data_IF_996296973815
#
_entry.id   IF_996296973815
#
_cell.length_a   1.000
_cell.length_b   1.000
_cell.length_c   1.000
_cell.angle_alpha   90.00
_cell.angle_beta   90.00
_cell.angle_gamma   90.00
#
_symmetry.space_group_name_H-M   'P 1'
#
loop_
_entity.id
_entity.type
_entity.pdbx_description
1 polymer ?
#
# COMPACT_ATOMS: atom_id res chain seq x y z
N UNK A 1 3.62 6.99 -2.72
CA UNK A 1 3.75 6.14 -4.35
C UNK A 1 2.98 5.69 -4.89
N UNK A 2 1.21 6.72 -4.62
CA UNK A 2 -0.25 5.79 -4.49
C UNK A 2 0.30 7.21 -6.13
N UNK A 3 -0.14 6.28 -7.32
CA UNK A 3 -0.51 6.74 -8.72
C UNK A 3 -1.66 7.36 -8.47
N UNK A 4 -1.99 8.73 -8.98
CA UNK A 4 -3.34 9.55 -8.95
C UNK A 4 -3.87 8.96 -10.58
N UNK A 5 -5.58 8.96 -10.56
CA UNK A 5 -6.32 9.08 -11.93
C UNK A 5 -5.35 9.93 -12.45
N UNK A 6 -5.20 9.90 -13.88
CA UNK A 6 -4.57 10.70 -14.76
C UNK A 6 -3.37 10.92 -15.28
N UNK A 7 -2.68 10.26 -13.99
CA UNK A 7 -0.97 10.72 -13.96
C UNK A 7 -0.38 9.45 -15.03
N UNK A 8 -0.95 8.35 -14.94
CA UNK A 8 -0.84 7.49 -15.82
C UNK A 8 -2.12 7.37 -17.17
N UNK A 9 -1.75 6.81 -18.40
CA UNK A 9 -2.06 6.51 -19.83
C UNK A 9 -3.67 5.61 -19.66
N UNK A 10 -5.19 5.69 -20.23
CA UNK A 10 -5.61 4.53 -19.65
C UNK A 10 -5.22 3.22 -20.05
N UNK A 11 -4.96 3.32 -21.36
CA UNK A 11 -3.78 2.00 -21.80
C UNK A 11 -2.82 1.56 -21.26
N UNK A 12 -1.76 2.35 -20.34
CA UNK A 12 -0.85 2.07 -19.01
C UNK A 12 -1.71 1.76 -18.25
N UNK A 13 -2.86 2.11 -17.66
CA UNK A 13 -3.88 1.46 -16.32
C UNK A 13 -4.32 -0.19 -16.76
N UNK A 14 -4.76 -0.01 -17.88
CA UNK A 14 -5.14 -1.38 -18.61
C UNK A 14 -4.27 -2.08 -18.47
N UNK A 15 -2.92 -2.06 -18.82
CA UNK A 15 -1.76 -3.12 -19.06
C UNK A 15 -1.56 -3.33 -17.71
N UNK A 16 -1.37 -2.33 -16.50
CA UNK A 16 -1.43 -2.59 -15.38
C UNK A 16 -2.66 -3.49 -14.56
N UNK A 17 -3.62 -3.20 -15.01
CA UNK A 17 -4.84 -3.72 -14.45
C UNK A 17 -4.76 -5.43 -14.81
N UNK A 18 -4.47 -5.01 -16.02
CA UNK A 18 -4.41 -6.94 -16.53
C UNK A 18 -3.32 -7.69 -16.62
N UNK A 19 -2.14 -7.19 -15.63
CA UNK A 19 -1.07 -7.86 -15.13
C UNK A 19 -1.64 -8.23 -14.09
N UNK A 20 -1.79 -7.51 -12.74
CA UNK A 20 -2.66 -8.02 -11.70
C UNK A 20 -3.59 -8.92 -11.48
N UNK A 21 -4.42 -8.83 -12.72
CA UNK A 21 -5.57 -9.86 -12.70
C UNK A 21 -5.48 -11.17 -12.14
N UNK A 22 -4.24 -12.18 -13.32
CA UNK A 22 -3.61 -13.29 -12.53
C UNK A 22 -3.18 -13.44 -11.60
N UNK A 23 -2.30 -12.45 -10.81
CA UNK A 23 -1.68 -12.10 -9.23
C UNK A 23 -2.30 -12.07 -8.04
N UNK A 24 -3.84 -11.56 -8.58
CA UNK A 24 -4.74 -11.73 -7.92
C UNK A 24 -5.76 -13.13 -7.66
N UNK A 25 -6.10 -13.64 -8.84
CA UNK A 25 -6.43 -15.13 -8.86
C UNK A 25 -5.65 -15.78 -8.72
N UNK A 26 -4.17 -15.74 -8.31
CA UNK A 26 -3.04 -17.04 -7.75
C UNK A 26 -3.34 -16.71 -6.54
N UNK A 27 -3.43 -15.07 -5.49
CA UNK A 27 -3.14 -15.02 -4.53
C UNK A 27 -4.94 -16.16 -3.87
N UNK A 28 -5.77 -15.56 -4.47
CA UNK A 28 -6.92 -15.95 -3.90
C UNK A 28 -6.76 -17.53 -3.74
N UNK A 29 -6.87 -18.20 -4.84
CA UNK A 29 -6.47 -19.70 -5.23
C UNK A 29 -5.50 -20.44 -3.90
N UNK A 30 -4.66 -19.74 -3.86
CA UNK A 30 -3.59 -19.74 -2.59
C UNK A 30 -4.28 -19.83 -1.20
N UNK A 31 -5.21 -18.77 -1.27
CA UNK A 31 -5.54 -18.64 0.21
C UNK A 31 -6.64 -19.50 0.41
N UNK A 32 -7.58 -19.58 -0.45
CA UNK A 32 -8.75 -20.87 -0.59
C UNK A 32 -8.20 -22.30 -0.13
N UNK A 33 -6.95 -22.59 -0.78
CA UNK A 33 -6.77 -23.80 -0.73
C UNK A 33 -5.57 -24.06 0.63
N UNK A 34 -4.64 -23.03 0.89
CA UNK A 34 -3.89 -23.05 2.06
C UNK A 34 -3.51 -22.44 3.47
N UNK A 35 -4.82 -21.78 3.41
CA UNK A 35 -4.98 -20.40 4.72
C UNK A 35 -6.41 -21.44 5.35
N UNK A 36 -6.34 -21.33 6.99
CA UNK A 36 -7.27 -21.88 7.55
C UNK A 36 -8.69 -20.65 7.35
N UNK A 37 -9.70 -20.65 7.39
CA UNK A 37 -10.78 -19.55 7.29
C UNK A 37 -11.44 -19.01 8.47
N UNK A 38 -10.54 -19.34 9.83
CA UNK A 38 -10.36 -18.59 11.05
C UNK A 38 -9.18 -17.67 10.94
N UNK A 39 -8.41 -18.06 9.88
CA UNK A 39 -7.18 -16.65 9.86
C UNK A 39 -7.69 -15.73 8.76
N UNK A 40 -8.41 -15.61 8.14
CA UNK A 40 -9.25 -14.92 7.08
C UNK A 40 -9.17 -13.83 7.62
N UNK A 41 -9.73 -13.39 9.07
CA UNK A 41 -10.12 -11.84 9.71
C UNK A 41 -8.59 -11.23 10.03
N UNK A 42 -7.90 -12.11 9.88
CA UNK A 42 -6.10 -11.74 10.52
C UNK A 42 -6.02 -10.78 9.33
N UNK A 43 -6.23 -11.28 8.03
CA UNK A 43 -6.33 -10.48 7.15
C UNK A 43 -6.66 -8.92 7.15
N UNK A 44 -7.66 -9.06 7.49
CA UNK A 44 -8.57 -7.51 8.24
C UNK A 44 -7.30 -6.57 8.56
N UNK A 45 -7.00 -7.46 9.76
CA UNK A 45 -6.23 -6.52 10.74
C UNK A 45 -4.72 -6.51 10.19
N UNK A 46 -4.20 -6.97 8.87
CA UNK A 46 -3.40 -6.99 8.38
C UNK A 46 -3.29 -5.42 7.23
N UNK A 47 -4.30 -5.78 6.90
CA UNK A 47 -4.13 -4.63 6.04
C UNK A 47 -4.76 -3.36 6.43
N UNK A 48 -5.35 -3.37 7.91
CA UNK A 48 -5.43 -2.28 8.99
C UNK A 48 -4.09 -1.70 9.23
N UNK A 49 -3.09 -2.18 9.45
CA UNK A 49 -1.96 -2.22 9.43
C UNK A 49 -1.53 -1.32 8.65
N UNK A 50 -1.28 -1.89 7.36
CA UNK A 50 -0.51 -1.29 5.88
C UNK A 50 -1.77 -0.25 5.58
N UNK A 51 -2.70 0.18 6.08
CA UNK A 51 -3.82 1.38 5.61
C UNK A 51 -2.98 2.56 6.74
N UNK A 52 -2.86 2.29 8.15
CA UNK A 52 -2.39 3.00 8.88
C UNK A 52 -1.00 3.59 8.50
N UNK A 53 -0.09 2.81 8.19
CA UNK A 53 1.25 2.91 8.07
C UNK A 53 1.38 3.56 6.73
N UNK A 54 0.41 3.76 5.85
CA UNK A 54 0.75 4.47 4.54
C UNK A 54 -0.28 6.13 4.85
N UNK A 55 -0.71 6.17 6.02
CA UNK A 55 -1.25 7.62 6.07
C UNK A 55 0.23 8.40 7.06
N UNK A 56 1.06 7.86 7.64
CA UNK A 56 1.87 8.33 8.12
C UNK A 56 3.31 9.06 7.18
N UNK A 57 3.11 10.02 6.77
CA UNK A 57 3.58 10.84 5.31
C UNK A 57 4.92 11.03 6.47
N UNK A 58 5.70 10.92 5.43
CA UNK A 58 7.12 10.82 6.12
C UNK A 58 7.98 12.16 5.20
N UNK A 59 8.33 13.73 5.24
CA UNK A 59 8.83 14.41 4.83
C UNK A 59 10.14 13.97 4.56
N UNK A 60 10.66 14.64 3.13
CA UNK A 60 12.13 14.91 2.67
C UNK A 60 12.10 16.21 1.87
N UNK A 61 13.63 16.15 2.63
CA UNK A 61 14.59 17.96 1.92
C UNK A 61 14.38 17.93 0.25
N UNK A 62 13.61 18.72 -0.05
CA UNK A 62 13.12 18.85 -1.57
C UNK A 62 11.32 18.73 -1.89
N UNK A 63 10.79 19.17 -0.24
CA UNK A 63 9.61 19.70 -0.14
C UNK A 63 8.13 18.48 -0.49
N UNK A 64 8.68 17.45 -1.05
CA UNK A 64 7.87 15.47 -0.98
C UNK A 64 8.29 15.31 0.25
N UNK A 65 6.70 14.28 -0.16
CA UNK A 65 6.56 13.56 0.78
C UNK A 65 6.63 11.69 0.96
N UNK A 66 6.78 11.07 1.46
CA UNK A 66 6.04 9.50 1.22
C UNK A 66 6.20 8.73 2.59
N UNK A 67 5.70 7.57 2.52
CA UNK A 67 5.54 6.54 3.86
C UNK A 67 5.87 5.01 3.69
N UNK A 68 5.71 4.78 4.76
CA UNK A 68 6.07 2.92 4.51
C UNK A 68 4.88 2.30 4.25
N UNK A 69 4.32 1.35 3.53
CA UNK A 69 3.52 0.45 3.24
C UNK A 69 3.23 -0.81 4.37
N UNK A 70 4.21 -1.30 4.77
CA UNK A 70 4.33 -2.70 5.57
C UNK A 70 4.19 -3.82 4.96
N UNK A 71 4.35 -3.94 3.66
CA UNK A 71 4.02 -5.19 3.03
C UNK A 71 4.70 -6.35 3.24
N UNK A 72 5.52 -6.56 3.34
CA UNK A 72 6.71 -7.66 3.43
C UNK A 72 6.40 -7.40 5.23
N UNK A 73 6.65 -6.76 6.24
CA UNK A 73 5.50 -7.30 7.36
C UNK A 73 4.69 -8.29 7.18
N UNK A 74 3.66 -7.96 6.17
CA UNK A 74 2.49 -8.63 6.24
C UNK A 74 2.63 -10.13 5.37
N UNK A 75 3.38 -9.92 4.72
CA UNK A 75 4.01 -11.30 4.39
C UNK A 75 4.60 -11.92 4.65
N UNK A 76 5.88 -11.84 5.51
CA UNK A 76 6.43 -12.62 6.79
C UNK A 76 5.43 -12.96 7.37
N UNK A 77 4.31 -12.60 8.02
CA UNK A 77 3.43 -12.72 9.04
C UNK A 77 2.49 -13.93 8.51
N UNK A 78 1.68 -13.46 7.09
CA UNK A 78 0.69 -14.36 6.88
C UNK A 78 1.12 -14.93 5.16
N UNK A 79 2.08 -14.70 4.65
CA UNK A 79 2.54 -15.02 3.72
C UNK A 79 2.22 -13.76 2.48
N UNK A 80 3.37 -14.22 1.18
CA UNK A 80 2.99 -12.89 0.49
C UNK A 80 1.82 -13.12 -0.44
N UNK A 81 0.76 -14.05 -0.51
CA UNK A 81 -0.43 -13.80 -1.39
C UNK A 81 -1.52 -13.16 -0.39
N UNK A 82 -1.44 -13.29 1.09
CA UNK A 82 -2.00 -13.05 1.89
C UNK A 82 -2.13 -10.81 2.15
N UNK A 83 -0.99 -11.19 1.96
CA UNK A 83 -0.30 -9.93 2.19
C UNK A 83 -0.84 -8.65 0.15
N UNK A 84 -0.82 -9.64 -0.37
CA UNK A 84 -1.48 -9.42 -1.72
C UNK A 84 -2.85 -8.70 -1.53
N UNK A 85 -3.67 -10.08 -1.01
CA UNK A 85 -5.23 -9.81 -1.08
C UNK A 85 -5.29 -8.18 -0.08
N UNK A 86 -4.25 -8.41 0.74
CA UNK A 86 -4.85 -7.05 2.17
C UNK A 86 -4.14 -5.79 2.01
N UNK A 87 -3.34 -5.60 1.53
CA UNK A 87 -2.68 -4.20 1.20
C UNK A 87 -4.02 -3.84 -0.34
N UNK A 88 -3.99 -5.02 -1.12
CA UNK A 88 -5.07 -4.39 -2.40
C UNK A 88 -6.35 -3.92 -1.88
N UNK A 89 -7.06 -4.29 -0.69
CA UNK A 89 -8.24 -4.16 -0.66
C UNK A 89 -8.12 -2.92 0.49
N UNK A 90 -7.17 -2.37 1.08
CA UNK A 90 -6.41 -1.75 1.65
C UNK A 90 -6.49 -0.47 0.99
N UNK A 91 -5.95 -0.20 -0.45
CA UNK A 91 -5.54 0.56 -1.52
C UNK A 91 -7.15 0.81 -2.65
N UNK A 92 -7.70 0.01 -2.46
CA UNK A 92 -9.38 -0.19 -2.94
C UNK A 92 -10.37 0.98 -2.24
N UNK A 93 -10.08 0.62 -0.83
CA UNK A 93 -11.03 1.87 0.31
C UNK A 93 -10.12 3.18 0.00
N UNK A 94 -8.48 2.93 0.19
CA UNK A 94 -7.88 4.44 -0.31
C UNK A 94 -8.32 5.30 -1.39
N UNK A 95 -8.21 4.61 -2.76
CA UNK A 95 -9.26 4.98 -3.53
C UNK A 95 -10.29 5.12 -3.26
N UNK A 96 -10.72 4.61 -3.24
CA UNK A 96 -12.82 4.92 -3.25
C UNK A 96 -12.91 6.10 -2.31
N UNK A 97 -12.81 5.86 -0.97
CA UNK A 97 -13.18 6.36 0.20
C UNK A 97 -12.37 7.74 0.52
N UNK A 98 -10.96 7.91 0.03
CA UNK A 98 -10.06 8.72 0.82
C UNK A 98 -9.40 9.45 -0.51
N UNK A 99 -9.65 9.00 -1.95
CA UNK A 99 -9.27 9.90 -2.63
C UNK A 99 -7.51 9.30 -2.89
N UNK A 100 -6.82 8.80 -2.20
CA UNK A 100 -5.84 8.18 -2.11
C UNK A 100 -5.29 7.65 -2.87
N UNK A 101 -4.82 8.05 -4.47
CA UNK A 101 -4.35 6.80 -5.28
C UNK A 101 -5.85 6.83 -6.44
N UNK A 102 -5.51 6.42 -7.95
CA UNK A 102 -6.56 6.64 -8.85
C UNK A 102 -6.97 5.11 -8.65
N UNK A 103 -8.39 5.04 -8.73
CA UNK A 103 -9.53 4.12 -9.56
C UNK A 103 -9.20 3.44 -10.57
N UNK A 104 -8.50 4.07 -11.77
CA UNK A 104 -8.22 3.74 -13.23
C UNK A 104 -6.63 3.47 -12.67
N UNK A 105 -5.90 3.83 -11.93
CA UNK A 105 -4.18 3.38 -11.68
C UNK A 105 -4.43 1.96 -10.67
N UNK A 106 -5.68 1.85 -9.88
CA UNK A 106 -5.50 0.56 -9.02
C UNK A 106 -5.08 -0.56 -9.66
N UNK A 107 -4.55 -0.90 -10.41
CA UNK A 107 -4.13 -1.76 -11.00
C UNK A 107 -2.51 -1.86 -10.94
N UNK A 108 -2.22 -0.50 -11.52
CA UNK A 108 -0.73 0.01 -11.12
C UNK A 108 -0.06 0.10 -9.44
N UNK A 109 -1.06 0.90 -8.68
CA UNK A 109 -1.08 0.82 -7.39
C UNK A 109 -0.64 -0.40 -6.40
N UNK A 110 -1.64 -1.64 -6.77
CA UNK A 110 -1.82 -2.57 -6.25
C UNK A 110 -0.47 -4.02 -7.27
N UNK A 111 -0.18 -3.62 -8.44
CA UNK A 111 0.75 -4.53 -9.06
C UNK A 111 2.82 -4.03 -8.46
N UNK A 112 2.80 -2.27 -7.83
CA UNK A 112 3.64 -1.81 -7.27
C UNK A 112 3.96 -1.90 -6.04
N UNK A 113 2.46 -1.74 -4.87
CA UNK A 113 2.74 -1.80 -3.67
C UNK A 113 2.01 -3.38 -2.68
N UNK A 114 0.92 -4.18 -3.58
CA UNK A 114 0.21 -5.63 -3.39
C UNK A 114 1.20 -6.28 -3.83
N UNK A 115 2.04 -6.62 -4.88
CA UNK A 115 2.72 -7.46 -6.16
C UNK A 115 4.09 -7.64 -5.36
N UNK A 116 4.50 -6.48 -6.07
CA UNK A 116 6.07 -6.75 -6.35
C UNK A 116 7.05 -5.77 -4.47
N UNK A 117 6.38 -5.20 -4.11
CA UNK A 117 6.89 -5.24 -2.62
C UNK A 117 6.70 -6.14 -1.73
N UNK A 118 5.69 -7.01 -1.06
CA UNK A 118 5.79 -8.28 -0.35
C UNK A 118 6.14 -9.26 -0.94
N UNK A 119 6.37 -9.70 -2.53
CA UNK A 119 6.63 -10.94 -3.25
C UNK A 119 8.48 -10.52 -2.90
N UNK A 120 9.01 -9.32 -3.53
CA UNK A 120 10.60 -9.16 -3.41
C UNK A 120 10.78 -9.44 -1.83
N UNK A 121 10.24 -8.67 -1.09
CA UNK A 121 10.74 -8.66 1.02
C UNK A 121 10.53 -9.85 1.17
N UNK A 122 9.31 -10.49 1.10
CA UNK A 122 9.80 -11.77 1.59
C UNK A 122 10.70 -12.85 0.73
N UNK A 123 10.90 -13.05 -0.15
CA UNK A 123 11.45 -13.68 -1.10
C UNK A 123 13.16 -13.52 -0.64
N UNK A 124 13.74 -12.16 -0.31
CA UNK A 124 15.26 -11.80 0.21
C UNK A 124 14.96 -12.28 1.95
N UNK A 125 13.79 -11.88 2.51
CA UNK A 125 13.37 -12.98 4.16
C UNK A 125 13.79 -14.03 4.11
N UNK A 126 13.28 -15.04 3.02
CA UNK A 126 13.34 -16.11 3.08
C UNK A 126 14.75 -16.24 2.50
N UNK A 127 15.21 -16.05 1.94
CA UNK A 127 17.20 -16.28 1.65
C UNK A 127 18.00 -15.92 2.68
N UNK A 128 17.31 -14.84 3.61
CA UNK A 128 18.21 -14.41 4.59
C UNK A 128 18.14 -15.49 5.79
N UNK A 129 17.02 -15.39 6.37
CA UNK A 129 16.10 -15.96 7.78
C UNK A 129 16.27 -17.47 7.38
N UNK A 130 16.47 -18.19 6.39
CA UNK A 130 15.92 -19.14 6.13
C UNK A 130 15.79 -20.72 6.84
N UNK A 131 14.33 -20.03 7.31
CA UNK A 131 13.01 -20.60 8.15
C UNK A 131 13.52 -20.55 9.75
N UNK A 132 14.53 -19.77 10.11
CA UNK A 132 14.72 -19.37 10.87
C UNK A 132 13.83 -18.77 11.81
N UNK A 133 13.23 -18.67 13.05
CA UNK A 133 11.99 -17.79 13.75
C UNK A 133 12.62 -17.34 15.50
N UNK A 134 12.22 -15.84 15.59
CA UNK A 134 12.58 -15.30 16.53
C UNK A 134 14.52 -15.64 17.28
N UNK A 135 14.96 -14.92 15.99
CA UNK A 135 16.80 -14.96 15.79
C UNK A 135 16.67 -13.31 15.51
N UNK A 136 18.10 -13.20 15.55
CA UNK A 136 18.60 -12.31 14.58
C UNK A 136 18.15 -12.08 13.33
N UNK A 137 18.47 -13.67 12.30
CA UNK A 137 17.98 -13.91 11.13
C UNK A 137 17.20 -13.19 10.63
N UNK A 138 16.17 -13.63 11.32
CA UNK A 138 14.98 -13.02 11.11
C UNK A 138 14.40 -11.41 11.18
N UNK A 139 15.07 -11.17 12.35
CA UNK A 139 14.68 -9.48 11.74
C UNK A 139 15.99 -8.68 10.92
N UNK A 140 16.73 -9.46 10.73
CA UNK A 140 17.72 -8.99 9.53
C UNK A 140 17.09 -9.34 8.38
N UNK A 141 16.60 -10.26 8.10
CA UNK A 141 16.52 -10.82 6.60
C UNK A 141 14.73 -9.82 6.73
N UNK A 142 14.21 -9.75 7.67
CA UNK A 142 12.89 -8.62 7.72
C UNK A 142 13.36 -7.22 7.44
N UNK A 143 14.57 -6.76 7.73
CA UNK A 143 14.94 -5.64 7.71
C UNK A 143 15.45 -5.40 6.32
N UNK A 144 15.78 -6.46 5.46
CA UNK A 144 16.71 -6.35 4.32
C UNK A 144 15.79 -6.40 3.70
N UNK A 145 14.75 -7.44 3.59
CA UNK A 145 13.36 -7.69 2.94
C UNK A 145 12.99 -6.60 2.38
N UNK A 146 12.34 -6.08 3.85
CA UNK A 146 11.35 -4.89 3.35
C UNK A 146 12.01 -4.05 3.20
N UNK A 147 13.38 -3.27 3.21
CA UNK A 147 14.07 -1.77 2.73
C UNK A 147 14.07 -2.50 0.60
N UNK A 148 14.30 -3.66 0.62
CA UNK A 148 14.57 -3.96 -0.91
C UNK A 148 13.11 -4.18 -1.61
N UNK A 149 12.17 -4.09 -1.22
CA UNK A 149 10.54 -4.28 -1.49
C UNK A 149 10.14 -3.30 -1.60
N UNK A 150 10.23 -2.39 -0.85
CA UNK A 150 9.90 -1.01 -1.21
C UNK A 150 10.30 -0.41 -2.09
N UNK A 151 11.67 -0.39 -2.31
CA UNK A 151 12.62 0.69 -3.55
C UNK A 151 12.28 -0.50 -4.42
N UNK A 152 11.65 -1.71 -4.74
CA UNK A 152 11.85 -2.55 -6.09
C UNK A 152 9.79 -1.84 -6.58
N UNK A 153 9.19 -1.47 -5.35
CA UNK A 153 7.93 -1.03 -5.45
C UNK A 153 7.76 0.35 -6.71
N UNK A 154 8.89 1.31 -5.68
CA UNK A 154 9.28 2.50 -5.70
C UNK A 154 9.65 2.60 -7.18
N UNK A 155 10.72 1.75 -7.69
CA UNK A 155 10.95 1.72 -8.68
C UNK A 155 10.08 1.48 -10.00
N UNK A 156 9.61 0.57 -9.84
CA UNK A 156 8.33 0.54 -10.59
C UNK A 156 7.30 1.24 -11.15
N UNK A 157 6.68 1.92 -9.93
CA UNK A 157 6.14 3.45 -9.94
C UNK A 157 6.84 4.13 -10.86
N UNK A 158 8.19 4.53 -10.96
CA UNK A 158 8.98 5.62 -11.81
C UNK A 158 9.28 5.03 -12.63
N UNK A 159 8.91 3.93 -13.08
CA UNK A 159 9.10 3.07 -14.68
C UNK A 159 7.68 4.08 -15.25
N UNK A 160 6.82 3.32 -14.54
CA UNK A 160 5.43 3.85 -14.91
C UNK A 160 5.20 4.94 -15.27
N UNK A 161 5.91 6.14 -14.50
CA UNK A 161 5.98 7.59 -14.90
C UNK A 161 6.94 7.94 -16.50
N UNK A 162 7.85 7.12 -16.04
CA UNK A 162 8.90 7.73 -17.05
C UNK A 162 8.60 7.32 -18.22
N UNK A 163 7.91 6.12 -18.26
CA UNK A 163 7.73 5.81 -19.65
C UNK A 163 6.54 6.99 -20.22
N UNK A 164 5.45 7.08 -19.45
CA UNK A 164 4.43 8.40 -20.14
C UNK A 164 5.00 9.31 -21.32
N UNK A 165 5.74 9.60 -21.21
CA UNK A 165 6.19 10.79 -21.91
C UNK A 165 6.89 9.88 -23.10
N UNK A 166 6.93 8.39 -23.35
CA UNK A 166 7.83 8.42 -24.24
C UNK A 166 6.91 7.74 -25.20
N UNK A 167 5.61 7.48 -25.00
CA UNK A 167 4.60 6.62 -25.18
C UNK A 167 3.46 7.29 -25.74
N UNK A 168 3.03 8.55 -24.88
CA UNK A 168 1.85 9.22 -24.99
C UNK A 168 2.17 10.73 -25.05
N UNK A 169 2.49 10.98 -26.17
CA UNK A 169 2.50 12.59 -26.90
C UNK A 169 1.42 13.32 -27.60
N UNK A 170 1.17 14.57 -27.66
CA UNK A 170 0.59 15.33 -28.65
C UNK A 170 1.11 16.00 -30.02
N UNK A 171 0.72 16.18 -30.83
CA UNK A 171 1.16 16.57 -32.09
C UNK A 171 2.33 17.73 -31.81
N UNK A 172 2.11 18.44 -30.54
CA UNK A 172 3.49 19.06 -29.91
C UNK A 172 4.74 18.58 -29.82
N UNK A 173 4.57 16.96 -29.54
CA UNK A 173 5.96 16.71 -28.75
C UNK A 173 5.25 16.63 -27.34
N UNK A 174 4.38 17.43 -26.61
CA UNK A 174 4.25 17.25 -25.21
C UNK A 174 3.59 16.18 -24.65
N UNK A 175 3.91 15.61 -23.60
CA UNK A 175 3.11 14.43 -22.73
C UNK A 175 1.87 14.86 -22.13
N UNK A 176 1.05 13.62 -22.59
CA UNK A 176 -0.51 14.13 -22.35
C UNK A 176 -0.68 13.85 -21.10
N UNK A 177 0.11 12.54 -20.09
CA UNK A 177 0.17 12.45 -18.61
C UNK A 177 1.04 12.97 -17.72
N UNK A 178 1.87 11.81 -17.07
CA UNK A 178 3.10 12.21 -16.61
C UNK A 178 4.03 12.90 -17.20
N UNK A 179 4.52 14.06 -17.15
CA UNK A 179 5.53 14.91 -18.37
C UNK A 179 6.84 14.11 -18.17
N UNK A 180 7.24 14.06 -16.65
CA UNK A 180 8.48 13.69 -16.16
C UNK A 180 9.64 12.27 -17.17
N UNK A 181 10.08 12.10 -17.99
CA UNK A 181 11.04 11.04 -18.32
C UNK A 181 11.79 10.27 -17.52
N UNK A 182 12.17 8.80 -17.81
CA UNK A 182 12.93 8.01 -16.88
C UNK A 182 13.91 8.36 -16.33
N UNK A 183 15.02 9.48 -16.87
CA UNK A 183 15.81 10.56 -16.55
C UNK A 183 15.26 10.94 -15.19
N UNK A 184 14.33 11.85 -14.85
CA UNK A 184 13.61 12.55 -13.92
C UNK A 184 13.08 11.70 -13.00
N UNK A 185 12.41 10.53 -13.42
CA UNK A 185 11.40 9.99 -12.50
C UNK A 185 11.67 9.06 -11.71
N UNK A 186 13.04 8.40 -12.14
CA UNK A 186 14.22 7.31 -11.57
C UNK A 186 14.71 8.01 -10.60
N UNK A 187 15.65 9.24 -10.46
CA UNK A 187 16.17 9.75 -9.47
C UNK A 187 15.06 10.18 -8.58
N UNK A 188 14.07 10.80 -9.02
CA UNK A 188 13.16 11.80 -8.03
C UNK A 188 12.43 10.69 -7.14
N UNK A 189 11.75 9.43 -7.46
CA UNK A 189 11.64 7.79 -6.56
C UNK A 189 12.53 7.59 -5.70
N UNK A 190 13.62 7.51 -6.41
CA UNK A 190 14.23 6.39 -5.84
C UNK A 190 15.44 7.02 -4.63
N UNK A 191 15.67 8.23 -4.90
CA UNK A 191 16.31 9.33 -3.47
C UNK A 191 15.67 9.26 -2.76
N UNK A 192 14.46 9.25 -2.59
CA UNK A 192 13.37 9.52 -1.28
C UNK A 192 13.49 8.09 -0.28
N UNK A 193 13.14 7.10 -1.57
CA UNK A 193 13.12 5.88 -1.10
C UNK A 193 14.61 5.13 -0.58
N UNK A 194 15.49 4.99 -1.28
CA UNK A 194 16.34 4.62 -0.91
C UNK A 194 17.37 5.20 0.42
N UNK A 195 17.04 6.62 0.96
CA UNK A 195 17.39 7.29 2.09
C UNK A 195 16.80 7.09 2.74
N UNK A 196 14.98 7.79 2.82
CA UNK A 196 14.05 8.14 4.20
C UNK A 196 13.08 6.76 3.86
N UNK A 197 12.42 6.44 2.85
CA UNK A 197 11.50 6.29 2.93
C UNK A 197 11.70 4.27 2.79
N UNK A 198 13.04 3.73 2.69
CA UNK A 198 13.71 2.56 2.97
C UNK A 198 13.27 2.37 4.56
N UNK A 199 14.49 3.32 4.70
CA UNK A 199 14.63 2.95 6.29
C UNK A 199 12.97 2.85 6.86
N UNK A 200 12.65 4.06 7.17
CA UNK A 200 10.98 3.95 7.39
C UNK A 200 10.42 2.74 7.27
N UNK A 201 10.45 2.03 6.30
CA UNK A 201 9.80 0.61 6.04
C UNK A 201 10.64 -0.28 6.69
N UNK A 202 11.89 0.00 7.32
CA UNK A 202 12.89 -1.17 8.00
C UNK A 202 12.43 -0.81 9.12
N UNK A 203 12.45 0.38 10.00
CA UNK A 203 11.93 0.63 10.89
C UNK A 203 10.80 -0.09 11.26
N UNK A 204 9.17 0.37 10.36
CA UNK A 204 8.33 0.02 10.76
C UNK A 204 8.18 -1.36 10.38
N UNK A 205 8.82 -2.49 9.89
CA UNK A 205 8.23 -4.05 10.00
C UNK A 205 9.31 -4.16 11.20
N UNK A 206 10.85 -4.25 11.39
CA UNK A 206 11.14 -4.63 12.50
C UNK A 206 10.56 -4.53 13.74
N UNK A 207 10.17 -2.98 13.76
CA UNK A 207 9.15 -2.87 15.44
C UNK A 207 7.77 -3.76 15.39
N UNK A 208 7.15 -3.68 14.48
CA UNK A 208 5.66 -4.17 14.56
C UNK A 208 6.05 -5.50 14.37
N UNK A 209 6.99 -6.21 14.16
CA UNK A 209 7.43 -8.14 13.77
C UNK A 209 8.21 -8.12 15.49
N UNK A 210 8.91 -7.09 15.83
CA UNK A 210 9.55 -7.27 17.26
C UNK A 210 7.92 -7.54 17.93
N UNK A 211 7.34 -6.45 17.94
CA UNK A 211 6.45 -6.33 19.55
C UNK A 211 5.11 -7.76 19.03
N UNK A 212 4.67 -8.45 17.59
CA UNK A 212 3.93 -9.14 17.54
C UNK A 212 4.84 -10.44 17.77
N UNK A 213 6.11 -10.54 17.45
CA UNK A 213 6.56 -11.93 18.06
C UNK A 213 6.54 -12.08 19.89
N UNK A 214 6.50 -10.66 20.65
CA UNK A 214 6.84 -10.57 21.69
C UNK A 214 5.31 -10.60 22.73
N UNK A 215 4.19 -10.16 22.06
CA UNK A 215 3.12 -9.54 22.85
C UNK A 215 1.68 -10.20 21.96
N UNK A 216 2.58 -10.94 20.72
CA UNK A 216 1.04 -10.76 20.59
C UNK A 216 1.80 -12.64 19.58
N UNK A 217 2.58 -14.00 20.24
CA UNK A 217 2.76 -14.89 19.33
C UNK A 217 1.51 -15.99 18.89
N UNK A 218 0.78 -15.79 19.05
CA UNK A 218 -0.50 -16.11 18.32
C UNK A 218 -0.70 -15.88 17.42
N UNK A 219 -0.51 -14.89 16.34
CA UNK A 219 -0.39 -14.25 15.17
C UNK A 219 0.51 -15.45 14.41
N UNK A 220 1.86 -16.01 14.88
CA UNK A 220 2.75 -16.25 14.75
C UNK A 220 2.49 -17.75 14.26
N UNK A 221 1.71 -18.78 15.16
CA UNK A 221 1.41 -19.75 15.43
C UNK A 221 -0.50 -20.47 14.61
N UNK A 222 -0.03 -21.63 13.91
CA UNK A 222 -1.22 -22.44 13.49
C UNK A 222 -1.96 -22.85 13.74
N UNK A 223 -2.30 -22.44 15.16
CA UNK A 223 -3.14 -22.45 15.64
C UNK A 223 -4.84 -21.94 14.94
N UNK A 224 -6.12 -22.72 15.09
CA UNK A 224 -6.87 -22.17 14.73
C UNK A 224 -8.17 -21.59 14.82
N UNK A 225 -7.56 -20.90 16.11
CA UNK A 225 -8.06 -20.58 17.03
C UNK A 225 -7.77 -18.68 17.25
N UNK A 226 -7.15 -17.72 16.88
CA UNK A 226 -6.86 -16.87 16.79
C UNK A 226 -7.76 -15.80 16.92
N UNK A 227 -8.27 -15.37 17.88
CA UNK A 227 -9.02 -14.13 18.07
C UNK A 227 -7.86 -12.99 18.62
N UNK A 228 -8.25 -11.95 17.87
CA UNK A 228 -7.67 -10.54 18.06
C UNK A 228 -7.02 -10.32 19.55
N UNK A 229 -5.76 -10.15 19.66
CA UNK A 229 -5.77 -10.31 20.97
C UNK A 229 -5.53 -9.25 21.69
N UNK A 230 -5.42 -8.48 22.84
CA UNK A 230 -5.50 -7.28 23.37
C UNK A 230 -4.17 -6.32 23.07
N UNK A 231 -3.00 -6.57 23.07
CA UNK A 231 -2.33 -6.16 22.72
C UNK A 231 -2.15 -5.63 21.45
N UNK A 232 -2.86 -6.45 20.29
CA UNK A 232 -3.02 -5.76 19.08
C UNK A 232 -3.80 -4.83 18.87
N UNK A 233 -4.85 -4.92 19.83
CA UNK A 233 -5.83 -3.67 19.72
C UNK A 233 -5.47 -2.30 20.53
N UNK A 234 -4.75 -2.53 20.88
CA UNK A 234 -4.29 -1.33 22.20
C UNK A 234 -3.09 -1.19 21.28
N UNK A 235 -2.14 -1.69 20.34
CA UNK A 235 -1.12 -1.01 18.81
C UNK A 235 -1.67 -0.29 18.26
N UNK A 236 -2.96 -0.93 17.62
CA UNK A 236 -3.66 -0.14 16.09
C UNK A 236 -4.61 0.90 16.81
N UNK A 237 -5.13 1.05 18.27
CA UNK A 237 -5.21 2.13 18.78
C UNK A 237 -4.39 3.38 18.80
N UNK A 238 -3.14 2.80 19.80
CA UNK A 238 -2.23 3.83 19.65
C UNK A 238 -1.63 4.59 18.36
N UNK A 239 -1.76 3.50 17.07
CA UNK A 239 -1.64 4.00 15.77
C UNK A 239 -2.80 5.33 15.33
N UNK A 240 -4.09 4.59 15.48
CA UNK A 240 -5.37 5.33 15.14
C UNK A 240 -4.90 6.41 15.67
N UNK A 241 -4.35 6.78 16.58
CA UNK A 241 -4.16 8.21 17.73
C UNK A 241 -3.03 8.78 17.33
N UNK A 242 -2.19 8.01 16.53
CA UNK A 242 -1.00 8.84 16.48
C UNK A 242 -1.41 9.64 14.64
N UNK A 243 -1.71 8.93 13.39
CA UNK A 243 -2.07 9.36 12.48
C UNK A 243 -2.08 10.59 12.05
N UNK A 244 -2.23 11.67 12.98
CA UNK A 244 -1.75 13.42 12.82
C UNK A 244 -0.81 13.35 12.60
N UNK A 245 0.63 12.80 12.94
CA UNK A 245 1.64 12.80 13.05
C UNK A 245 2.11 12.57 11.46
N UNK A 246 1.41 12.10 10.32
CA UNK A 246 1.41 12.41 9.49
C UNK A 246 0.86 14.00 8.58
N UNK A 247 -0.04 14.68 9.32
CA UNK A 247 0.08 16.28 8.81
C UNK A 247 1.58 17.04 8.99
N UNK A 248 2.46 16.50 9.55
CA UNK A 248 3.61 17.82 9.58
C UNK A 248 4.27 17.41 8.42
N UNK A 249 4.25 16.56 7.57
CA UNK A 249 4.41 16.65 6.55
C UNK A 249 4.04 17.42 5.26
N UNK A 250 4.44 18.69 5.04
CA UNK A 250 4.44 19.12 4.48
C UNK A 250 4.34 18.91 3.03
N UNK A 251 3.73 19.00 1.58
CA UNK A 251 3.80 18.80 0.49
C UNK A 251 3.07 17.50 -0.03
N UNK A 252 2.93 17.33 -1.23
CA UNK A 252 2.57 16.01 -1.91
C UNK A 252 3.37 15.33 -2.50
N UNK A 253 3.69 14.39 -2.11
CA UNK A 253 4.55 13.17 -2.52
C UNK A 253 4.85 13.64 -4.18
N UNK A 254 6.09 13.15 -4.44
CA UNK A 254 6.37 13.48 -5.62
C UNK A 254 5.85 11.99 -6.89
N UNK A 255 5.07 12.38 -7.61
CA UNK A 255 4.46 11.17 -8.56
C UNK A 255 2.96 11.34 -7.77
N UNK A 256 2.18 12.23 -7.31
CA UNK A 256 1.21 12.36 -6.64
C UNK A 256 0.32 13.75 -6.93
N UNK A 257 0.69 14.28 -7.95
CA UNK A 257 0.02 15.64 -8.31
C UNK A 257 -1.22 15.63 -8.76
N UNK A 258 -1.71 16.44 -8.83
CA UNK A 258 -3.03 17.10 -10.14
C UNK A 258 -2.87 17.55 -10.44
N UNK A 259 -3.37 17.67 -11.83
CA UNK A 259 -3.20 18.48 -12.81
C UNK A 259 -2.55 20.24 -12.71
N UNK A 260 -3.46 20.85 -12.06
CA UNK A 260 -2.99 22.65 -11.40
C UNK A 260 -1.51 22.44 -10.81
N UNK A 261 -0.83 21.36 -9.98
CA UNK A 261 0.45 21.35 -9.00
C UNK A 261 1.33 21.19 -9.88
N UNK A 262 1.11 20.18 -11.46
CA UNK A 262 1.81 19.62 -12.64
C UNK A 262 2.26 20.97 -13.28
N UNK A 263 0.98 22.44 -13.03
CA UNK A 263 2.10 23.75 -14.14
C UNK A 263 2.37 24.27 -12.91
N UNK A 264 2.63 23.92 -11.60
CA UNK A 264 3.60 24.87 -11.06
C UNK A 264 4.97 24.39 -10.41
N UNK A 265 5.32 22.92 -10.99
CA UNK A 265 6.12 22.15 -11.14
C UNK A 265 7.43 22.54 -12.17
N UNK A 266 7.58 23.94 -12.72
CA UNK A 266 8.12 23.85 -14.06
C UNK A 266 7.90 23.64 -15.12
N UNK A 267 7.47 22.43 -15.44
CA UNK A 267 7.10 21.94 -17.04
C UNK A 267 6.65 22.70 -18.00
N UNK A 268 5.97 23.81 -17.76
CA UNK A 268 5.81 24.94 -18.30
C UNK A 268 4.26 24.86 -18.84
N UNK A 269 3.44 23.57 -18.78
CA UNK A 269 2.59 23.73 -19.06
C UNK A 269 1.38 22.19 -18.99
N UNK A 270 0.07 22.30 -18.83
CA UNK A 270 -0.62 21.04 -18.25
C UNK A 270 -1.01 20.27 -18.93
N UNK A 271 -0.19 18.85 -19.03
CA UNK A 271 -0.70 17.60 -19.59
C UNK A 271 -2.17 17.63 -20.13
N UNK A 272 -2.82 17.41 -21.40
CA UNK A 272 -3.79 17.40 -21.98
C UNK A 272 -4.72 16.46 -21.09
N UNK A 273 -3.91 15.50 -21.29
CA UNK A 273 -4.99 13.94 -20.82
C UNK A 273 -5.06 13.70 -19.17
N UNK A 274 -4.01 14.80 -18.88
CA UNK A 274 -4.81 15.37 -17.36
C UNK A 274 -5.81 16.05 -17.02
N UNK A 275 -6.25 17.34 -18.04
CA UNK A 275 -6.70 18.45 -17.86
C UNK A 275 -8.41 17.86 -18.31
N UNK A 276 -8.71 16.54 -19.22
CA UNK A 276 -9.97 16.08 -19.73
C UNK A 276 -10.27 14.54 -19.41
N UNK A 277 -9.04 14.21 -17.75
CA UNK A 277 -8.81 12.72 -17.72
C UNK A 277 -10.52 12.19 -17.06
N UNK A 278 -10.27 11.54 -16.31
CA UNK A 278 -11.30 10.71 -15.48
C UNK A 278 -11.20 11.62 -14.06
N UNK A 279 -12.58 12.04 -13.81
CA UNK A 279 -12.73 12.66 -12.75
C UNK A 279 -13.66 11.52 -11.57
N UNK A 280 -13.23 11.42 -10.28
CA UNK A 280 -14.12 10.78 -9.53
C UNK A 280 -13.83 11.81 -8.43
N UNK A 281 -14.91 12.04 -7.84
CA UNK A 281 -15.00 12.35 -6.06
C UNK A 281 -15.29 11.22 -5.37
N UNK A 282 -14.04 11.50 -4.67
CA UNK A 282 -13.84 10.75 -3.07
C UNK A 282 -14.83 11.02 -1.99
N UNK A 283 -15.36 9.95 -1.14
CA UNK A 283 -16.44 10.28 -0.26
C UNK A 283 -15.80 11.20 0.99
N UNK A 284 -14.06 11.05 1.26
CA UNK A 284 -13.36 11.55 2.28
C UNK A 284 -12.25 11.88 1.26
N UNK A 285 -12.17 12.82 0.74
CA UNK A 285 -11.05 12.73 -0.18
C UNK A 285 -9.78 13.67 1.56
N UNK A 286 -8.44 13.09 0.97
CA UNK A 286 -7.51 13.30 1.98
C UNK A 286 -7.39 12.91 2.97
N UNK A 287 -8.34 12.11 3.33
CA UNK A 287 -8.82 11.64 4.79
C UNK A 287 -9.17 13.13 5.69
N UNK A 288 -9.71 14.19 4.99
CA UNK A 288 -10.24 15.53 5.59
C UNK A 288 -12.14 15.47 5.58
N UNK A 289 -12.45 16.19 6.60
CA UNK A 289 -13.96 16.76 6.93
C UNK A 289 -14.24 17.69 7.09
N UNK A 290 -15.23 18.22 5.97
CA UNK A 290 -15.60 19.73 5.83
C UNK A 290 -16.08 19.85 7.63
N UNK A 291 -15.41 21.36 8.18
CA UNK A 291 -15.93 21.81 9.41
C UNK A 291 -15.51 21.12 10.33
N UNK A 292 -14.22 19.76 10.18
CA UNK A 292 -13.68 19.60 11.60
C UNK A 292 -12.32 20.14 11.20
N UNK A 293 -11.33 20.22 12.21
CA UNK A 293 -9.78 19.93 12.16
C UNK A 293 -9.34 19.12 11.59
N UNK A 294 -8.13 19.38 11.14
CA UNK A 294 -7.36 18.17 9.88
C UNK A 294 -7.19 17.15 10.52
N UNK A 295 -6.49 17.53 12.10
CA UNK A 295 -5.49 16.57 12.98
C UNK A 295 -7.16 15.31 13.20
N UNK A 296 -8.22 15.49 13.47
CA UNK A 296 -9.27 15.34 13.73
C UNK A 296 -9.85 14.32 12.86
N UNK A 297 -9.95 14.89 11.63
CA UNK A 297 -10.25 14.10 10.52
C UNK A 297 -9.47 12.68 10.05
N UNK A 298 -8.22 13.22 10.21
CA UNK A 298 -7.61 12.21 10.25
C UNK A 298 -7.13 11.20 11.30
N UNK A 299 -8.04 11.56 11.91
CA UNK A 299 -7.90 10.27 13.48
C UNK A 299 -9.66 9.62 13.04
N UNK A 300 -10.49 10.20 12.68
CA UNK A 300 -11.46 9.80 12.35
C UNK A 300 -11.48 8.64 10.61
N UNK A 301 -10.51 9.29 10.07
CA UNK A 301 -10.41 8.95 9.13
C UNK A 301 -10.00 7.27 9.49
N UNK A 302 -8.72 7.50 9.63
CA UNK A 302 -8.35 6.26 10.44
C UNK A 302 -9.01 5.23 11.04
N UNK A 303 -10.30 5.74 11.83
CA UNK A 303 -10.96 4.32 12.58
C UNK A 303 -11.84 3.91 11.30
N UNK A 304 -12.12 4.95 10.81
CA UNK A 304 -13.19 4.12 9.91
C UNK A 304 -12.97 3.30 8.76
N UNK A 305 -11.76 3.84 8.28
CA UNK A 305 -10.57 2.80 7.54
C UNK A 305 -10.29 1.35 7.95
N UNK A 306 -10.15 1.41 9.25
CA UNK A 306 -9.59 0.33 10.19
C UNK A 306 -10.46 -0.65 10.33
N UNK A 307 -11.75 -0.13 10.70
CA UNK A 307 -13.15 -0.68 10.89
C UNK A 307 -13.87 -0.88 9.55
N UNK A 308 -14.05 -1.00 8.73
CA UNK A 308 -13.94 -1.24 7.20
C UNK A 308 -13.07 -2.19 6.82
N UNK A 309 -12.07 -2.68 6.75
CA UNK A 309 -10.95 -3.46 6.26
C UNK A 309 -11.45 -4.91 7.35
N UNK A 310 -11.50 -4.49 8.45
CA UNK A 310 -11.90 -5.49 9.47
C UNK A 310 -12.87 -6.31 9.14
N UNK A 311 -14.50 -5.30 9.33
CA UNK A 311 -15.38 -6.04 8.79
C UNK A 311 -15.32 -6.46 7.69
N UNK A 312 -15.14 -5.93 6.50
CA UNK A 312 -14.91 -6.61 4.91
C UNK A 312 -14.35 -8.23 5.27
N UNK A 313 -12.78 -8.16 5.78
CA UNK A 313 -12.31 -9.55 5.96
C UNK A 313 -13.08 -10.64 6.97
N UNK A 314 -13.60 -9.68 7.87
CA UNK A 314 -14.50 -10.76 8.64
C UNK A 314 -15.99 -11.30 7.93
N UNK A 315 -16.58 -10.60 7.43
CA UNK A 315 -17.50 -10.97 6.00
C UNK A 315 -17.14 -12.17 4.84
N UNK A 316 -16.19 -11.99 4.26
CA UNK A 316 -15.34 -12.83 3.41
C UNK A 316 -14.99 -14.45 4.23
N UNK A 317 -14.40 -14.11 5.38
CA UNK A 317 -14.34 -15.63 6.77
C UNK A 317 -15.82 -16.14 6.72
N UNK A 318 -17.00 -15.21 7.16
CA UNK A 318 -17.97 -15.80 6.80
C UNK A 318 -18.54 -16.69 6.20
N UNK A 319 -18.42 -15.78 4.89
CA UNK A 319 -18.98 -16.59 3.26
C UNK A 319 -18.18 -17.43 3.21
N UNK A 320 -17.22 -17.68 3.83
CA UNK A 320 -15.89 -19.05 3.21
C UNK A 320 -16.41 -19.99 4.02
N UNK A 321 -16.79 -19.92 5.37
CA UNK A 321 -16.70 -20.67 6.35
C UNK A 321 -18.42 -21.33 6.43
N UNK A 322 -19.85 -20.50 5.84
CA UNK A 322 -20.67 -20.81 5.24
C UNK A 322 -20.78 -22.33 4.54
N UNK A 323 -20.37 -22.08 3.37
CA UNK A 323 -19.92 -23.09 2.83
C UNK A 323 -19.94 -24.86 3.06
N UNK A 324 -19.40 -24.81 3.97
CA UNK A 324 -18.90 -25.99 4.27
C UNK A 324 -19.75 -27.07 5.45
N UNK A 325 -20.87 -26.90 5.79
CA UNK A 325 -22.42 -26.84 6.69
C UNK A 325 -23.16 -27.74 5.30
N UNK A 326 -23.39 -27.19 4.26
CA UNK A 326 -24.47 -28.30 3.43
C UNK A 326 -23.83 -29.67 2.97
N UNK A 327 -23.31 -29.81 2.91
CA UNK A 327 -22.52 -31.43 1.98
C UNK A 327 -22.49 -32.70 3.53
N UNK A 328 -23.36 -33.04 4.01
CA UNK A 328 -23.74 -33.88 4.85
C UNK A 328 -24.95 -34.21 5.08
N UNK A 329 -26.20 -34.39 4.30
CA UNK A 329 -27.27 -34.99 4.85
C UNK A 329 -27.24 -35.83 3.33
#
# INVERSE_FOLDING_TARGET
>A
MHIPDNYLSPQTCGVMAAAMVPVWAVSINKIKKDMPKAKIPMMGVAAAFSFLAMMFNVPIPGGTTGHAVGGSLIAILLGPYAACLSVSVALLLQALIFGDGGILAFGANCFNMAFVLPFVGYAVYKLIAGGHQKDTREYVGAGIGSYLGINAAALCAAIEFGIQPMLFRDAAGNALYCPYGLNVSIPAMMIGHLTVFGLAEVVFTVAILAFVRKAAPELSVSTAESKSSNPLKVLLAVLIVATPVGLLAAGTAWGEWGADEIAATGVGYTPKGMVHGFDYSALLPDYSFSGLPEWFGYILSAVIGVALLIIIFRLIGYAAGGRSKTSHA
#
